data_IF_474333858385
#
_entry.id   IF_474333858385
#
_cell.length_a   1.000
_cell.length_b   1.000
_cell.length_c   1.000
_cell.angle_alpha   90.00
_cell.angle_beta   90.00
_cell.angle_gamma   90.00
#
_symmetry.space_group_name_H-M   'P 1'
#
loop_
_entity.id
_entity.type
_entity.pdbx_description
1 polymer ?
#
# COMPACT_ATOMS: atom_id res chain seq x y z
N UNK A 1 -12.39 -5.21 -10.17
CA UNK A 1 -12.06 -3.80 -11.21
C UNK A 1 -10.42 -4.22 -11.82
N UNK A 2 -10.19 -4.69 -13.33
CA UNK A 2 -8.88 -4.45 -13.29
C UNK A 2 -8.78 -3.10 -14.53
N UNK A 3 -7.12 -2.61 -13.84
CA UNK A 3 -6.83 -1.43 -14.64
C UNK A 3 -5.82 -0.85 -13.45
N UNK A 4 -4.77 0.33 -13.60
CA UNK A 4 -3.48 0.95 -13.33
C UNK A 4 -4.56 1.90 -12.60
N UNK A 5 -4.97 1.56 -11.33
CA UNK A 5 -5.31 2.50 -10.35
C UNK A 5 -4.67 3.49 -9.41
N UNK A 6 -4.95 4.72 -9.12
CA UNK A 6 -3.77 5.53 -8.20
C UNK A 6 -3.76 4.95 -6.77
N UNK A 7 -4.76 3.84 -6.55
CA UNK A 7 -4.59 2.87 -5.35
C UNK A 7 -3.86 1.42 -5.80
N UNK A 8 -3.42 1.07 -6.89
CA UNK A 8 -2.33 -0.36 -7.41
C UNK A 8 -1.11 0.22 -7.17
N UNK A 9 -0.66 0.15 -5.84
CA UNK A 9 0.83 0.30 -5.32
C UNK A 9 1.69 -1.07 -6.19
N UNK A 10 1.14 -1.68 -6.34
CA UNK A 10 1.96 -3.05 -6.61
C UNK A 10 1.76 -3.34 -8.41
N UNK A 11 1.09 -2.29 -9.17
CA UNK A 11 1.22 -2.40 -10.47
C UNK A 11 1.01 -3.59 -11.22
N UNK A 12 -0.28 -4.49 -10.67
CA UNK A 12 -0.63 -5.95 -10.97
C UNK A 12 -2.05 -5.66 -11.75
N UNK A 13 -2.55 -4.52 -11.71
CA UNK A 13 -3.73 -3.93 -12.50
C UNK A 13 -4.78 -4.45 -11.59
N UNK A 14 -4.38 -4.80 -10.48
CA UNK A 14 -5.92 -5.05 -8.81
C UNK A 14 -5.84 -4.86 -8.16
N UNK A 15 -6.34 -3.59 -7.65
CA UNK A 15 -6.40 -3.17 -6.28
C UNK A 15 -7.02 -4.30 -4.92
N UNK A 16 -6.37 -4.45 -4.00
CA UNK A 16 -6.09 -5.62 -3.08
C UNK A 16 -6.18 -4.53 -1.50
N UNK A 17 -7.09 -5.62 -0.83
CA UNK A 17 -6.78 -4.96 0.28
C UNK A 17 -6.65 -6.31 1.47
N UNK A 18 -6.20 -7.31 1.11
CA UNK A 18 -6.12 -8.25 2.18
C UNK A 18 -6.07 -9.51 0.91
N UNK A 19 -4.76 -10.44 1.42
CA UNK A 19 -3.70 -11.93 0.92
C UNK A 19 -2.75 -11.55 -0.05
N UNK A 20 -2.19 -12.00 -1.04
CA UNK A 20 -1.12 -11.87 -1.44
C UNK A 20 -1.22 -10.87 -2.36
N UNK A 21 -0.39 -9.83 -2.77
CA UNK A 21 0.06 -9.21 -3.70
C UNK A 21 -0.70 -7.93 -3.46
N UNK A 22 -0.83 -7.17 -1.97
CA UNK A 22 -1.80 -6.78 -1.24
C UNK A 22 -1.05 -5.13 -1.16
N UNK A 23 -1.96 -4.24 -1.90
CA UNK A 23 -1.30 -3.03 -1.90
C UNK A 23 -1.30 -1.89 -0.89
N UNK A 24 -2.04 -3.07 0.14
CA UNK A 24 -1.85 -1.81 1.64
C UNK A 24 -0.43 -2.28 1.98
N UNK A 25 0.19 -3.59 1.60
CA UNK A 25 1.54 -3.65 2.44
C UNK A 25 2.67 -2.81 1.76
N UNK A 26 2.42 -2.61 0.85
CA UNK A 26 3.38 -1.48 0.09
C UNK A 26 3.15 -0.03 0.64
N UNK A 27 1.56 0.55 0.89
CA UNK A 27 1.22 1.61 1.78
C UNK A 27 1.90 1.62 3.37
N UNK A 28 1.72 0.03 4.07
CA UNK A 28 2.34 0.03 5.66
C UNK A 28 3.58 0.10 5.48
N UNK A 29 4.59 -0.16 4.39
CA UNK A 29 6.14 -0.25 4.45
C UNK A 29 6.50 1.25 4.93
N UNK A 30 5.63 2.16 3.56
CA UNK A 30 6.12 3.76 3.88
C UNK A 30 5.25 4.29 5.05
N UNK A 31 4.82 3.89 5.41
CA UNK A 31 3.76 4.86 6.71
C UNK A 31 5.07 4.39 8.35
N UNK A 32 5.43 2.71 8.05
CA UNK A 32 6.26 2.17 9.07
C UNK A 32 5.70 1.07 9.92
N UNK A 33 4.71 0.59 8.97
CA UNK A 33 4.63 -0.64 10.33
C UNK A 33 2.73 -1.11 10.55
N UNK A 34 2.44 -1.99 10.75
CA UNK A 34 0.90 -2.16 10.86
C UNK A 34 0.17 -1.39 12.09
N UNK A 35 0.92 -0.89 12.95
CA UNK A 35 0.56 -0.36 13.64
C UNK A 35 -0.60 0.95 13.68
N UNK A 36 -2.19 0.95 14.20
CA UNK A 36 -2.69 1.63 13.67
C UNK A 36 -2.05 3.22 14.40
N UNK A 37 -1.76 3.27 15.12
CA UNK A 37 -1.24 4.83 15.15
C UNK A 37 0.70 5.09 15.12
N UNK A 38 1.35 4.74 13.98
CA UNK A 38 2.54 4.56 13.42
C UNK A 38 1.44 6.06 12.54
N UNK A 39 2.88 6.84 12.36
CA UNK A 39 2.59 8.57 11.85
C UNK A 39 3.74 8.57 11.18
N UNK A 40 4.02 8.71 9.77
CA UNK A 40 4.90 9.24 9.24
C UNK A 40 4.87 10.50 8.80
N UNK A 41 5.59 11.69 8.94
CA UNK A 41 5.65 13.14 8.59
C UNK A 41 5.80 13.67 7.06
N UNK A 42 7.02 12.52 6.51
CA UNK A 42 7.61 12.10 5.17
C UNK A 42 8.01 10.55 4.42
N UNK A 43 8.04 10.75 3.46
CA UNK A 43 8.67 9.41 2.88
C UNK A 43 9.54 9.21 3.41
N UNK A 44 10.92 8.24 3.36
CA UNK A 44 12.12 8.53 3.02
C UNK A 44 12.72 8.36 1.41
N UNK A 45 13.98 8.69 1.63
CA UNK A 45 14.79 8.48 -0.04
C UNK A 45 14.57 7.55 -0.78
#
# INVERSE_FOLDING_TARGET
MTGYLSADCTLDGVVKYAGGNNDRDHILQTVGGTVPTAVRNAQLP
#
